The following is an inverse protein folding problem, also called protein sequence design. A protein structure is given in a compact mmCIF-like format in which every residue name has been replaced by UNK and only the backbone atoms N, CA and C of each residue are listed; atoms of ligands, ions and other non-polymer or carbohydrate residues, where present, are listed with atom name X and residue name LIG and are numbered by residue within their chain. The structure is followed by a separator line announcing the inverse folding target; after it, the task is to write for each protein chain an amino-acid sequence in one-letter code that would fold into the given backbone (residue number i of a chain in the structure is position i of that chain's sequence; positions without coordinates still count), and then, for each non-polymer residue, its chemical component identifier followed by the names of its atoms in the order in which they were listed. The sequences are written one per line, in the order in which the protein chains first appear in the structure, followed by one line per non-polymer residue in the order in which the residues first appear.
data_IF_482413595950
#
_entry.id   IF_482413595950
#
_cell.length_a   1.000
_cell.length_b   1.000
_cell.length_c   1.000
_cell.angle_alpha   90.00
_cell.angle_beta   90.00
_cell.angle_gamma   90.00
#
_symmetry.space_group_name_H-M   'P 1'
#
loop_
_entity.id
_entity.type
_entity.pdbx_description
1 polymer ?
#
# COMPACT_ATOMS: atom_id res chain seq x y z
N UNK A 1 0.30 34.98 -73.51
CA UNK A 1 0.96 36.31 -72.41
C UNK A 1 1.11 35.15 -71.52
N UNK A 2 2.11 35.13 -70.61
CA UNK A 2 1.76 34.54 -69.34
C UNK A 2 1.58 34.82 -68.46
N UNK A 3 0.98 33.58 -67.53
CA UNK A 3 0.52 34.19 -66.03
C UNK A 3 0.85 33.25 -65.35
N UNK A 4 1.04 33.65 -64.32
CA UNK A 4 2.01 32.98 -63.16
C UNK A 4 1.56 31.94 -62.51
N UNK A 5 2.61 30.76 -61.98
CA UNK A 5 2.44 30.13 -60.13
C UNK A 5 1.71 31.00 -59.33
N UNK A 6 0.80 29.72 -58.74
CA UNK A 6 0.58 29.57 -57.79
C UNK A 6 0.71 28.52 -56.75
N UNK A 7 2.28 28.26 -55.92
CA UNK A 7 2.73 27.43 -55.15
C UNK A 7 1.69 26.71 -54.10
N UNK A 8 0.81 26.53 -53.82
CA UNK A 8 0.38 26.12 -52.03
C UNK A 8 1.29 25.59 -51.53
N UNK A 9 1.90 25.79 -50.89
CA UNK A 9 2.84 25.10 -49.14
C UNK A 9 1.93 24.57 -48.49
N UNK A 10 1.68 22.68 -48.53
CA UNK A 10 1.23 22.44 -47.11
C UNK A 10 1.58 21.83 -46.38
N UNK A 11 2.34 22.64 -44.64
CA UNK A 11 3.04 22.67 -43.74
C UNK A 11 2.01 21.81 -43.24
N UNK A 12 2.94 20.38 -42.40
CA UNK A 12 2.14 19.64 -41.75
C UNK A 12 2.73 19.72 -40.33
N UNK A 13 1.59 20.13 -39.52
CA UNK A 13 1.74 20.99 -38.44
C UNK A 13 2.52 20.17 -37.15
N UNK A 14 3.20 20.20 -36.38
CA UNK A 14 3.80 19.50 -35.13
C UNK A 14 2.97 18.93 -34.31
N UNK A 15 2.64 17.54 -34.71
CA UNK A 15 2.20 16.85 -32.92
C UNK A 15 3.01 16.87 -31.93
N UNK A 16 2.89 17.30 -31.12
CA UNK A 16 2.87 18.04 -29.64
C UNK A 16 2.96 16.36 -29.41
N UNK A 17 4.15 15.84 -28.54
CA UNK A 17 3.97 14.86 -27.39
C UNK A 17 3.26 15.29 -26.23
N UNK A 18 1.94 15.24 -25.97
CA UNK A 18 1.35 15.10 -24.34
C UNK A 18 1.94 14.22 -23.84
N UNK A 19 2.92 15.15 -22.61
CA UNK A 19 3.61 14.17 -21.77
C UNK A 19 2.60 14.08 -20.79
N UNK A 20 1.20 13.53 -20.68
CA UNK A 20 0.34 12.95 -19.60
C UNK A 20 0.98 12.38 -18.86
N UNK A 21 1.29 12.90 -17.72
CA UNK A 21 1.90 12.11 -16.23
C UNK A 21 0.27 11.48 -15.59
N UNK A 22 1.21 10.22 -16.05
CA UNK A 22 -0.59 9.13 -14.93
C UNK A 22 -0.66 9.79 -13.66
N UNK A 23 -1.65 9.77 -13.22
CA UNK A 23 -1.91 9.88 -11.87
C UNK A 23 -1.57 9.31 -10.89
N UNK A 24 -0.91 9.54 -10.20
CA UNK A 24 -0.49 8.42 -8.42
C UNK A 24 -1.42 7.44 -8.31
N UNK A 25 -1.14 5.91 -7.85
CA UNK A 25 -1.75 5.03 -8.08
C UNK A 25 -2.53 5.63 -6.76
N UNK A 26 -4.01 5.40 -6.10
CA UNK A 26 -3.99 5.52 -5.22
C UNK A 26 -4.59 4.19 -4.65
N UNK A 27 -4.76 3.57 -3.35
CA UNK A 27 -5.46 2.65 -2.57
C UNK A 27 -6.52 3.12 -1.54
N UNK A 28 -7.01 2.32 -1.18
CA UNK A 28 -8.27 2.56 0.20
C UNK A 28 -8.15 1.21 0.59
N UNK A 29 -8.16 0.82 1.96
CA UNK A 29 -8.27 -0.09 3.00
C UNK A 29 -10.16 -1.16 3.11
N UNK A 30 -10.72 -1.72 3.06
CA UNK A 30 -12.10 -2.04 3.41
C UNK A 30 -12.59 -1.90 4.34
N UNK A 31 -13.97 -1.29 4.88
CA UNK A 31 -14.47 -0.98 6.12
C UNK A 31 -14.13 -1.75 7.41
N UNK A 32 -13.97 -3.52 7.24
CA UNK A 32 -13.55 -4.38 7.99
C UNK A 32 -12.63 -4.05 8.47
N UNK A 33 -11.38 -3.71 7.52
CA UNK A 33 -9.95 -4.05 7.91
C UNK A 33 -9.62 -3.70 9.02
N UNK A 34 -10.27 -2.07 9.70
CA UNK A 34 -9.61 -1.51 10.63
C UNK A 34 -10.52 -1.58 11.89
N UNK A 35 -9.97 -2.27 13.10
CA UNK A 35 -10.56 -2.41 14.59
C UNK A 35 -10.50 -1.19 15.43
N UNK A 36 -10.80 -0.23 15.26
CA UNK A 36 -11.19 0.32 16.49
C UNK A 36 -11.32 2.24 15.98
N UNK A 37 -11.69 3.27 16.69
CA UNK A 37 -12.45 4.64 16.03
C UNK A 37 -11.23 4.93 15.65
N UNK A 38 -9.92 4.77 15.27
CA UNK A 38 -8.55 5.28 14.63
C UNK A 38 -7.76 5.30 12.89
N UNK A 39 -6.93 6.27 12.73
CA UNK A 39 -6.75 6.21 11.52
C UNK A 39 -6.08 4.81 10.93
N UNK A 40 -6.84 4.58 9.80
CA UNK A 40 -6.79 3.37 8.92
C UNK A 40 -5.54 2.79 8.44
N UNK A 41 -4.34 4.00 8.42
CA UNK A 41 -3.18 3.74 8.04
C UNK A 41 -2.19 3.37 9.30
N UNK A 42 -2.86 4.11 10.45
CA UNK A 42 -1.81 3.87 11.53
C UNK A 42 -2.09 2.45 12.10
N UNK A 43 -3.62 1.84 11.59
CA UNK A 43 -3.75 0.28 12.03
C UNK A 43 -2.81 -0.43 10.74
N UNK A 44 -2.94 -0.44 9.96
CA UNK A 44 -1.93 -0.91 8.94
C UNK A 44 -0.61 -0.68 9.52
N UNK A 45 0.13 0.44 9.77
CA UNK A 45 1.37 0.18 9.85
C UNK A 45 1.65 -0.53 11.33
N UNK A 46 1.00 -0.36 12.48
CA UNK A 46 1.21 -1.39 13.45
C UNK A 46 0.67 -2.73 13.20
N UNK A 47 -0.61 -3.17 12.48
CA UNK A 47 -0.92 -4.37 11.90
C UNK A 47 0.54 -5.37 11.54
N UNK A 48 1.16 -4.68 10.09
CA UNK A 48 1.98 -4.87 9.55
C UNK A 48 3.69 -5.15 10.69
N UNK A 49 3.53 -4.51 10.93
CA UNK A 49 5.02 -4.41 12.26
C UNK A 49 4.92 -5.47 13.35
N UNK A 50 3.26 -5.59 13.79
CA UNK A 50 3.42 -7.01 14.45
C UNK A 50 3.71 -8.38 13.78
N UNK A 51 3.03 -7.91 12.48
CA UNK A 51 2.71 -9.54 11.20
C UNK A 51 4.15 -9.79 10.96
N UNK A 52 5.33 -8.96 10.56
CA UNK A 52 6.32 -9.04 9.98
C UNK A 52 7.83 -8.82 10.96
N UNK A 53 6.93 -8.63 12.16
CA UNK A 53 8.26 -8.46 13.19
C UNK A 53 8.49 -9.91 14.01
N UNK A 54 7.42 -10.88 13.69
CA UNK A 54 7.13 -12.15 14.06
C UNK A 54 6.85 -13.35 13.15
N UNK A 55 7.50 -13.60 11.79
CA UNK A 55 6.90 -13.85 11.21
C UNK A 55 6.57 -15.39 11.36
N UNK A 56 7.02 -16.02 12.34
CA UNK A 56 6.02 -17.32 12.94
C UNK A 56 4.95 -17.42 13.58
N UNK A 57 4.29 -16.27 13.78
CA UNK A 57 3.11 -16.18 14.59
C UNK A 57 1.93 -16.12 13.05
N UNK A 58 2.70 -15.77 11.70
CA UNK A 58 1.45 -16.16 10.78
C UNK A 58 1.67 -17.95 10.24
N UNK A 59 2.29 -18.53 10.75
CA UNK A 59 3.01 -19.87 9.89
C UNK A 59 1.26 -20.30 10.74
N UNK A 60 0.48 -21.35 8.95
CA UNK A 60 -0.42 -22.10 9.06
C UNK A 60 -1.56 -20.79 9.89
N UNK A 61 -1.58 -19.61 9.17
CA UNK A 61 -2.72 -18.44 9.46
C UNK A 61 -2.91 -17.39 8.23
N UNK A 62 -3.06 -18.38 7.23
CA UNK A 62 -3.49 -18.00 5.89
C UNK A 62 -3.92 -16.50 6.20
N UNK A 63 -5.25 -16.23 6.62
CA UNK A 63 -6.10 -15.36 6.45
C UNK A 63 -5.61 -14.11 7.65
N UNK A 64 -4.29 -14.05 8.19
CA UNK A 64 -3.91 -13.07 8.85
C UNK A 64 -2.48 -12.68 7.91
N UNK A 65 -1.95 -14.15 7.41
CA UNK A 65 -1.13 -13.63 6.61
C UNK A 65 -1.49 -12.76 5.15
N UNK A 66 -2.98 -13.07 4.48
CA UNK A 66 -3.33 -12.34 3.20
C UNK A 66 -3.46 -10.88 4.08
N UNK A 67 -4.22 -10.44 5.44
CA UNK A 67 -4.21 -9.54 5.76
C UNK A 67 -3.16 -8.31 6.33
N UNK A 68 -1.98 -8.85 6.76
CA UNK A 68 -0.83 -8.65 6.77
C UNK A 68 -0.05 -7.80 5.44
N UNK A 69 -0.07 -8.67 4.17
CA UNK A 69 0.13 -8.61 2.83
C UNK A 69 -0.66 -7.17 2.22
N UNK A 70 -2.23 -7.34 2.37
CA UNK A 70 -2.98 -6.20 2.05
C UNK A 70 -2.55 -5.07 2.77
N UNK A 71 -2.38 -5.00 3.69
CA UNK A 71 -1.55 -3.85 5.02
C UNK A 71 -0.64 -3.31 3.99
N UNK A 72 0.85 -3.84 4.04
CA UNK A 72 1.29 -3.70 3.15
C UNK A 72 1.30 -2.95 1.62
N UNK A 73 0.54 -4.09 1.18
CA UNK A 73 0.38 -3.33 -0.49
C UNK A 73 -0.21 -1.48 -0.08
N UNK A 74 -1.11 -1.45 0.68
CA UNK A 74 -1.75 -0.52 0.97
C UNK A 74 -0.82 0.61 1.38
N UNK A 75 -0.11 0.23 2.14
CA UNK A 75 1.30 1.43 2.59
C UNK A 75 2.36 1.76 1.93
N UNK A 76 2.19 0.75 1.19
CA UNK A 76 3.49 1.08 -0.09
C UNK A 76 2.71 2.07 -1.42
N UNK A 77 1.47 2.12 -0.95
CA UNK A 77 0.35 3.30 -1.57
C UNK A 77 0.31 5.02 -1.17
N UNK A 78 0.07 4.56 0.19
CA UNK A 78 -0.50 6.12 1.00
C UNK A 78 0.65 6.28 1.56
N UNK A 79 1.85 6.17 1.57
CA UNK A 79 2.97 6.75 2.38
C UNK A 79 3.52 7.19 1.22
N UNK A 80 4.23 7.03 0.40
CA UNK A 80 5.00 7.88 -0.69
C UNK A 80 3.89 8.99 -1.38
N UNK A 81 2.60 8.58 -1.11
CA UNK A 81 1.69 9.38 -2.30
C UNK A 81 0.64 10.53 -1.17
N UNK A 82 0.22 9.99 -0.27
CA UNK A 82 -0.19 10.47 1.03
C UNK A 82 0.06 11.92 0.99
N UNK A 83 -0.74 12.93 1.20
CA UNK A 83 -0.50 14.09 1.92
C UNK A 83 0.13 14.37 3.03
N UNK A 84 -0.66 13.62 3.77
CA UNK A 84 -0.89 13.12 5.49
C UNK A 84 0.74 13.04 5.92
N UNK A 85 1.42 11.79 5.43
CA UNK A 85 2.52 11.04 5.42
C UNK A 85 3.89 12.16 4.49
N UNK A 86 3.72 13.17 4.54
CA UNK A 86 4.66 13.94 4.33
C UNK A 86 5.84 14.70 4.55
N UNK A 87 5.78 14.41 6.14
CA UNK A 87 6.66 14.37 7.06
C UNK A 87 6.90 13.19 7.54
N UNK A 88 6.70 12.31 6.91
CA UNK A 88 7.68 10.97 7.02
C UNK A 88 9.23 10.69 6.27
N UNK A 89 9.46 9.91 6.77
CA UNK A 89 11.19 9.73 5.96
C UNK A 89 11.03 9.15 4.84
N UNK A 90 11.53 9.55 3.47
CA UNK A 90 11.53 9.07 2.24
C UNK A 90 12.34 7.34 2.05
N UNK A 91 13.18 7.55 2.94
CA UNK A 91 14.00 5.91 3.53
C UNK A 91 12.47 5.13 3.58
N UNK A 92 11.73 4.98 4.31
CA UNK A 92 10.61 4.09 4.77
C UNK A 92 9.46 4.04 3.43
N UNK A 93 9.30 4.98 2.82
CA UNK A 93 8.23 5.04 0.91
C UNK A 93 9.57 4.00 0.68
N UNK A 94 10.56 4.27 0.14
CA UNK A 94 11.54 3.28 -0.26
C UNK A 94 11.78 1.80 0.25
N UNK A 95 11.77 1.75 1.15
CA UNK A 95 11.78 -0.05 2.12
C UNK A 95 9.93 -0.24 1.55
N UNK A 96 9.21 0.54 1.99
CA UNK A 96 7.43 -0.04 1.97
C UNK A 96 7.29 -0.80 0.35
N UNK A 97 7.97 0.32 -1.08
CA UNK A 97 8.03 -0.53 -2.60
C UNK A 97 9.25 -1.35 -2.55
N UNK A 98 9.96 -1.39 -1.93
CA UNK A 98 10.89 -3.21 -1.74
C UNK A 98 10.23 -4.04 -1.06
N UNK A 99 9.47 -3.88 -0.02
CA UNK A 99 8.86 -4.90 0.75
C UNK A 99 7.67 -5.24 -0.23
N UNK A 100 6.60 -4.59 -0.81
CA UNK A 100 5.47 -4.76 -2.06
C UNK A 100 6.27 -5.98 -2.55
N UNK A 101 7.36 -5.77 -3.69
CA UNK A 101 8.04 -6.24 -4.38
C UNK A 101 8.54 -7.40 -3.95
N UNK A 102 9.02 -7.65 -2.89
CA UNK A 102 9.18 -9.26 -2.37
C UNK A 102 8.17 -9.82 -2.04
N UNK A 103 7.02 -9.40 -1.34
CA UNK A 103 5.91 -10.60 -1.14
C UNK A 103 5.01 -10.64 -2.66
N UNK A 104 5.31 -9.44 -3.07
CA UNK A 104 4.45 -10.01 -4.32
C UNK A 104 4.92 -11.48 -5.49
N UNK A 105 6.29 -10.97 -5.46
CA UNK A 105 7.56 -12.22 -5.96
C UNK A 105 7.16 -13.70 -5.15
N UNK A 106 7.21 -13.44 -3.51
CA UNK A 106 6.82 -14.67 -2.73
C UNK A 106 5.69 -15.11 -3.08
N UNK A 107 4.48 -14.64 -3.05
CA UNK A 107 2.79 -15.03 -3.32
C UNK A 107 2.62 -15.22 -5.07
N UNK A 108 3.53 -15.11 -5.76
CA UNK A 108 3.16 -15.08 -7.42
C UNK A 108 1.85 -13.93 -7.66
N UNK A 109 2.27 -12.57 -6.92
CA UNK A 109 1.63 -11.94 -7.49
C UNK A 109 2.06 -10.89 -8.92
N UNK A 110 1.38 -11.02 -9.70
CA UNK A 110 1.68 -10.14 -10.83
C UNK A 110 2.59 -8.66 -10.51
N UNK A 111 3.57 -8.45 -10.71
CA UNK A 111 4.67 -7.27 -10.65
C UNK A 111 3.72 -5.89 -10.75
N UNK A 112 2.32 -5.97 -12.31
CA UNK A 112 1.90 -5.55 -12.51
C UNK A 112 0.53 -5.22 -12.55
N UNK A 113 0.38 -5.94 -11.34
CA UNK A 113 -1.31 -6.08 -10.57
C UNK A 113 -1.76 -4.41 -10.15
N UNK A 114 -2.58 -3.70 -10.16
CA UNK A 114 -3.62 -2.98 -9.53
C UNK A 114 -3.21 -2.72 -7.87
N UNK A 115 -2.36 -1.97 -7.84
CA UNK A 115 -2.49 -2.42 -5.63
C UNK A 115 -4.40 -2.66 -5.25
N UNK A 116 -4.79 -1.45 -5.62
CA UNK A 116 -6.46 -2.20 -5.19
C UNK A 116 -6.79 -3.83 -5.29
N UNK A 117 -6.80 -4.00 -6.55
CA UNK A 117 -7.31 -5.49 -6.92
C UNK A 117 -6.16 -6.32 -6.16
N UNK A 118 -5.06 -6.32 -5.11
CA UNK A 118 -4.41 -7.08 -4.86
C UNK A 118 -5.28 -6.86 -3.49
N UNK A 119 -5.48 -5.80 -2.83
CA UNK A 119 -5.66 -5.85 -1.79
C UNK A 119 -7.42 -5.99 -1.57
N UNK A 120 -8.35 -5.95 -2.43
CA UNK A 120 -9.60 -5.99 -2.59
C UNK A 120 -9.70 -7.75 -2.47
N UNK A 121 -8.87 -8.36 -3.18
CA UNK A 121 -8.71 -9.72 -3.37
C UNK A 121 -7.94 -10.90 -2.18
N UNK A 122 -7.36 -10.07 -1.47
CA UNK A 122 -6.90 -10.53 -0.25
C UNK A 122 -7.60 -10.25 0.73
N UNK A 123 -8.45 -9.60 1.15
CA UNK A 123 -9.38 -9.15 1.53
C UNK A 123 -10.36 -10.30 1.64
N UNK A 124 -11.00 -10.65 0.10
CA UNK A 124 -12.11 -11.67 0.52
C UNK A 124 -11.53 -12.78 0.56
N UNK A 125 -10.36 -13.28 0.33
CA UNK A 125 -9.73 -14.32 0.56
C UNK A 125 -9.53 -14.57 2.07
N UNK A 126 -9.16 -13.83 3.08
CA UNK A 126 -8.94 -13.49 4.09
C UNK A 126 -10.71 -13.99 4.72
N UNK A 127 -11.53 -13.16 4.52
CA UNK A 127 -13.01 -13.63 4.67
C UNK A 127 -13.73 -15.26 5.03
N UNK A 128 -13.55 -15.04 3.54
CA UNK A 128 -13.32 -16.57 2.98
C UNK A 128 -12.85 -17.71 3.61
N UNK A 129 -11.79 -17.39 4.77
CA UNK A 129 -10.90 -18.49 5.22
C UNK A 129 -11.38 -18.23 6.41
N UNK A 130 -11.51 -17.07 7.27
CA UNK A 130 -12.16 -17.31 8.88
C UNK A 130 -13.29 -17.53 8.87
N UNK A 131 -14.47 -17.57 7.72
CA UNK A 131 -15.38 -18.52 7.46
C UNK A 131 -15.61 -19.77 7.14
N UNK A 132 -14.15 -20.84 7.49
CA UNK A 132 -13.67 -21.61 6.60
C UNK A 132 -13.83 -22.37 5.55
N UNK A 133 -14.43 -21.74 4.65
CA UNK A 133 -14.48 -21.50 3.22
C UNK A 133 -13.28 -21.55 2.17
N UNK A 134 -12.24 -22.50 2.28
CA UNK A 134 -11.20 -22.12 1.60
C UNK A 134 -11.31 -21.98 -0.12
N UNK A 135 -12.62 -23.10 -0.61
CA UNK A 135 -12.99 -22.99 -1.77
C UNK A 135 -13.45 -21.36 -2.09
N UNK A 136 -13.71 -20.52 -1.87
CA UNK A 136 -14.16 -19.19 -1.91
C UNK A 136 -12.61 -18.35 -1.96
N UNK A 137 -11.85 -18.48 -0.75
CA UNK A 137 -10.45 -18.26 -0.46
C UNK A 137 -10.14 -17.79 -1.83
N UNK A 138 -10.03 -19.66 -2.50
CA UNK A 138 -8.86 -19.59 -3.67
C UNK A 138 -9.75 -19.00 -4.94
N UNK A 139 -11.05 -18.80 -4.99
CA UNK A 139 -12.09 -18.09 -6.09
C UNK A 139 -11.71 -16.77 -6.14
N UNK A 140 -11.60 -16.16 -5.25
CA UNK A 140 -11.19 -14.52 -4.55
C UNK A 140 -10.25 -14.17 -5.24
N UNK A 141 -9.11 -14.94 -5.68
CA UNK A 141 -7.64 -15.01 -5.86
C UNK A 141 -7.63 -14.87 -7.46
N UNK A 142 -7.88 -14.19 -8.15
CA UNK A 142 -8.02 -14.26 -9.77
C UNK A 142 -6.76 -14.15 -10.49
N UNK A 143 -6.66 -15.15 -11.50
CA UNK A 143 -5.29 -15.43 -12.22
C UNK A 143 -4.95 -14.40 -12.40
N UNK A 144 -5.51 -13.87 -13.32
CA UNK A 144 -4.72 -11.74 -13.88
C UNK A 144 -3.80 -11.33 -12.68
N UNK A 145 -4.08 -11.77 -11.27
CA UNK A 145 -3.39 -10.65 -10.08
C UNK A 145 -2.72 -11.63 -9.23
N UNK A 146 -2.85 -12.70 -9.54
CA UNK A 146 -2.36 -14.27 -8.43
C UNK A 146 -1.86 -15.29 -9.96
N UNK A 147 -0.72 -14.69 -10.15
CA UNK A 147 -0.19 -15.90 -11.46
C UNK A 147 0.10 -17.05 -11.11
N UNK A 148 0.49 -17.28 -9.59
CA UNK A 148 0.67 -18.51 -9.08
C UNK A 148 -0.59 -19.57 -8.80
N UNK A 149 -1.68 -18.83 -8.95
CA UNK A 149 -2.82 -19.09 -8.87
C UNK A 149 -3.45 -19.14 -7.26
N UNK A 150 -5.15 -19.29 -7.11
CA UNK A 150 -5.22 -19.06 -5.79
C UNK A 150 -4.76 -20.16 -4.41
N UNK A 151 -4.96 -21.60 -5.23
CA UNK A 151 -4.04 -22.62 -4.36
C UNK A 151 -2.97 -22.19 -3.83
N UNK A 152 -2.09 -21.89 -4.93
CA UNK A 152 -0.54 -21.99 -4.56
C UNK A 152 -0.58 -20.96 -3.43
N UNK A 153 -0.99 -19.62 -3.92
CA UNK A 153 -0.83 -18.85 -3.05
C UNK A 153 -1.40 -18.60 -1.40
N UNK A 154 -2.51 -19.67 -1.72
CA UNK A 154 -3.23 -19.57 0.26
C UNK A 154 -1.98 -20.90 0.60
N UNK A 155 -1.61 -21.60 -0.19
CA UNK A 155 -0.39 -22.42 0.27
C UNK A 155 1.28 -21.72 0.71
N UNK A 156 1.42 -20.75 0.15
CA UNK A 156 2.37 -19.85 0.36
C UNK A 156 2.07 -18.74 1.88
N UNK A 157 0.69 -18.61 1.74
CA UNK A 157 0.72 -17.61 2.90
C UNK A 157 0.26 -18.04 4.16
N UNK A 158 -0.05 -19.68 3.93
CA UNK A 158 -0.03 -20.29 5.06
C UNK A 158 1.70 -21.07 5.75
N UNK A 159 2.33 -20.68 4.61
CA UNK A 159 3.85 -20.63 4.74
C UNK A 159 4.98 -20.25 4.29
N UNK A 160 4.85 -18.67 4.71
CA UNK A 160 5.02 -17.28 4.12
C UNK A 160 6.60 -18.13 4.43
N UNK A 161 7.13 -17.42 2.84
CA UNK A 161 9.08 -17.70 3.26
C UNK A 161 9.60 -16.39 4.12
N UNK A 162 10.68 -16.25 4.65
CA UNK A 162 11.59 -15.39 4.88
C UNK A 162 11.07 -14.18 4.26
N UNK A 163 10.71 -13.04 4.69
CA UNK A 163 10.48 -11.60 3.62
C UNK A 163 11.40 -10.12 4.71
N UNK A 164 12.51 -10.34 4.31
CA UNK A 164 13.44 -9.73 5.55
C UNK A 164 13.25 -8.19 4.51
N UNK A 165 12.45 -7.72 3.74
CA UNK A 165 12.65 -6.75 3.13
C UNK A 165 11.16 -6.23 3.87
N UNK A 166 10.01 -7.02 3.95
CA UNK A 166 9.03 -6.30 4.41
C UNK A 166 9.26 -6.45 6.27
N UNK A 167 9.53 -7.59 6.85
CA UNK A 167 10.45 -6.73 8.33
C UNK A 167 11.02 -5.70 8.58
N UNK A 168 11.87 -5.34 7.68
CA UNK A 168 12.42 -3.72 7.80
C UNK A 168 11.75 -2.71 7.20
N UNK A 169 11.09 -2.94 6.36
CA UNK A 169 9.84 -1.96 6.16
C UNK A 169 8.53 -1.74 7.39
N UNK A 170 8.22 -2.62 7.82
CA UNK A 170 7.74 -2.91 9.40
C UNK A 170 8.53 -1.83 10.25
N UNK A 171 9.28 -2.10 10.62
CA UNK A 171 10.27 -1.97 11.51
C UNK A 171 10.47 -0.27 11.76
N UNK A 172 10.83 0.25 10.22
CA UNK A 172 11.37 1.38 10.06
C UNK A 172 9.68 2.14 9.80
N UNK A 173 8.68 2.13 9.64
CA UNK A 173 7.82 2.74 9.04
C UNK A 173 6.90 2.92 11.10
N UNK A 174 7.29 1.99 11.81
CA UNK A 174 6.94 1.73 13.27
C UNK A 174 7.81 2.79 13.58
N UNK A 175 8.87 2.87 13.83
CA UNK A 175 10.03 3.84 14.51
C UNK A 175 9.65 5.31 14.02
N UNK A 176 9.39 5.27 12.86
CA UNK A 176 8.77 6.46 12.20
C UNK A 176 7.09 7.63 12.77
N UNK A 177 6.48 6.22 12.98
CA UNK A 177 5.13 6.72 13.19
C UNK A 177 5.34 7.23 14.87
N UNK A 178 5.48 6.37 15.72
CA UNK A 178 6.35 6.79 16.90
C UNK A 178 7.12 8.18 17.10
N UNK A 179 7.82 8.52 16.03
CA UNK A 179 8.38 9.81 15.46
C UNK A 179 7.62 11.20 16.13
N UNK A 180 6.69 10.87 14.75
CA UNK A 180 5.33 11.48 14.19
C UNK A 180 4.52 12.01 15.32
N UNK A 181 4.21 10.85 16.08
CA UNK A 181 3.13 10.99 17.33
C UNK A 181 3.95 11.78 18.54
N UNK A 182 5.41 11.72 18.92
CA UNK A 182 5.90 12.63 19.25
C UNK A 182 6.11 14.03 19.64
N UNK A 183 6.14 14.40 18.06
CA UNK A 183 6.26 15.53 17.43
C UNK A 183 4.71 16.58 17.30
N UNK A 184 3.86 15.68 17.07
CA UNK A 184 2.54 16.14 17.58
C UNK A 184 1.92 16.77 18.91
N UNK A 185 2.47 15.59 19.99
CA UNK A 185 2.00 16.29 21.38
C UNK A 185 3.14 16.91 21.91
N UNK A 186 4.34 17.53 20.97
CA UNK A 186 4.90 18.53 21.43
C UNK A 186 4.52 19.65 20.79
N UNK A 187 4.41 19.71 19.82
CA UNK A 187 2.85 20.91 18.85
C UNK A 187 1.81 21.46 19.74
N UNK A 188 1.55 20.50 20.17
CA UNK A 188 -0.33 21.03 21.29
C UNK A 188 0.08 21.47 22.58
N UNK A 189 1.22 22.27 22.89
CA UNK A 189 1.01 22.53 24.18
C UNK A 189 0.58 24.47 24.18
N UNK A 190 -0.17 24.33 25.56
CA UNK A 190 -1.29 25.54 25.92
C UNK A 190 -0.67 26.60 25.54
N UNK A 191 -0.50 27.26 24.53
CA UNK A 191 -0.61 29.06 24.14
C UNK A 191 -1.16 30.24 24.74
N UNK A 192 -2.64 29.73 24.97
CA UNK A 192 -3.59 30.80 25.24
C UNK A 192 -4.37 30.70 26.45
N UNK A 193 -4.07 31.08 27.57
CA UNK A 193 -4.43 31.83 28.52
C UNK A 193 -3.65 31.35 30.55
N UNK A 194 -3.03 32.73 30.46
CA UNK A 194 -3.21 33.12 32.00
C UNK A 194 -2.46 34.38 31.79
N UNK A 195 -2.60 35.42 31.43
CA UNK A 195 -2.82 36.75 31.99
C UNK A 195 -4.24 37.07 33.05
N UNK A 196 -4.00 37.05 34.37
CA UNK A 196 -4.80 37.52 35.39
C UNK A 196 -4.54 37.41 36.57
N UNK A 197 -3.94 38.45 37.08
CA UNK A 197 -4.21 39.07 38.67
C UNK A 197 -3.37 38.19 39.67
N UNK A 198 -1.97 38.75 40.36
CA UNK A 198 -1.95 39.58 41.48
C UNK A 198 -1.49 40.69 41.52
N UNK A 199 -3.06 41.42 42.38
CA UNK A 199 -2.99 41.87 43.43
C UNK A 199 -1.51 42.28 44.28
#
# INVERSE_FOLDING_TARGET
MRSLRACAVVLPLLTGGACTVAPAPSASLPPDAIAGAGDGTRAAILGTATAFATPAMLANRPDEAARAVAQLEFLAVEVPHGPRWSGMSPNVATALVMARNETRAALGIAPAASPQAVIDQLYSAARALRSGDRAAAERSLSPEVFQAGGAETLRRLAALPPLPSANNAAVLAQFELDRLDRLEDQGGGPGDGAAAGRS
#
